data_IF_893742950781
#
_entry.id   IF_893742950781
#
_cell.length_a   1.000
_cell.length_b   1.000
_cell.length_c   1.000
_cell.angle_alpha   90.00
_cell.angle_beta   90.00
_cell.angle_gamma   90.00
#
_symmetry.space_group_name_H-M   'P 1'
#
loop_
_entity.id
_entity.type
_entity.pdbx_description
1 polymer ?
#
# COMPACT_ATOMS: atom_id res chain seq x y z
N UNK A 1 -5.11 25.72 14.43
CA UNK A 1 -3.49 24.80 13.46
C UNK A 1 -4.52 25.21 12.19
N UNK A 2 -3.27 25.55 11.25
CA UNK A 2 -3.99 25.62 9.67
C UNK A 2 -3.85 24.06 9.36
N UNK A 3 -4.61 23.47 8.54
CA UNK A 3 -4.60 22.26 8.53
C UNK A 3 -3.16 22.46 7.33
N UNK A 4 -2.22 21.60 7.24
CA UNK A 4 -1.55 21.61 5.99
C UNK A 4 -1.31 21.05 5.10
N UNK A 5 -2.41 21.76 4.02
CA UNK A 5 -2.49 20.59 2.70
C UNK A 5 -1.53 19.77 2.16
N UNK A 6 -1.20 18.92 1.96
CA UNK A 6 -0.33 17.94 1.33
C UNK A 6 -0.53 18.47 0.22
N UNK A 7 0.69 19.10 -0.72
CA UNK A 7 0.78 19.00 -2.03
C UNK A 7 0.25 18.03 -2.27
N UNK A 8 -0.35 18.32 -3.93
CA UNK A 8 -0.80 17.25 -5.09
C UNK A 8 0.47 16.49 -5.57
N UNK A 9 1.26 16.86 -5.68
CA UNK A 9 2.83 16.56 -6.26
C UNK A 9 3.56 15.68 -5.24
N UNK A 10 3.45 15.46 -3.89
CA UNK A 10 3.77 15.18 -2.57
C UNK A 10 2.85 13.51 -2.27
N UNK A 11 1.26 13.88 -3.07
CA UNK A 11 0.16 12.42 -2.81
C UNK A 11 0.78 11.79 -4.39
N UNK A 12 1.05 12.22 -5.42
CA UNK A 12 1.52 11.47 -6.40
C UNK A 12 2.77 10.91 -6.39
N UNK A 13 3.46 11.54 -5.61
CA UNK A 13 4.91 10.83 -5.35
C UNK A 13 5.10 9.51 -4.40
N UNK A 14 3.69 9.77 -3.32
CA UNK A 14 3.49 8.62 -2.46
C UNK A 14 3.25 7.65 -2.90
N UNK A 15 1.68 7.71 -4.06
CA UNK A 15 1.31 6.44 -4.59
C UNK A 15 1.57 6.40 -5.54
N UNK A 16 3.19 6.87 -6.65
CA UNK A 16 3.91 5.97 -7.32
C UNK A 16 4.35 5.48 -6.58
N UNK A 17 5.19 5.12 -5.86
CA UNK A 17 6.48 4.78 -4.29
C UNK A 17 5.07 3.34 -3.80
N UNK A 18 4.14 3.10 -3.29
CA UNK A 18 3.45 2.28 -3.44
C UNK A 18 3.07 1.57 -4.51
N UNK A 19 2.75 1.80 -5.34
CA UNK A 19 2.45 0.96 -6.77
C UNK A 19 3.14 0.19 -7.00
N UNK A 20 4.50 1.17 -7.57
CA UNK A 20 6.04 0.12 -7.45
C UNK A 20 6.47 -1.17 -6.69
N UNK A 21 6.46 -0.54 -4.98
CA UNK A 21 6.63 -1.54 -4.24
C UNK A 21 5.28 -2.58 -4.00
N UNK A 22 4.40 -2.28 -4.60
CA UNK A 22 2.96 -3.35 -4.57
C UNK A 22 3.13 -4.21 -6.02
N UNK A 23 3.90 -3.89 -7.05
CA UNK A 23 4.16 -3.94 -8.21
C UNK A 23 5.38 -5.43 -7.77
N UNK A 24 6.45 -4.95 -7.24
CA UNK A 24 7.71 -6.02 -6.82
C UNK A 24 7.05 -6.78 -6.30
N UNK A 25 5.51 -6.90 -5.20
CA UNK A 25 5.24 -7.53 -4.37
C UNK A 25 4.70 -9.08 -5.12
N UNK A 26 3.16 -8.63 -5.89
CA UNK A 26 2.93 -9.57 -6.49
C UNK A 26 3.64 -10.36 -7.46
N UNK A 27 5.00 -9.38 -7.76
CA UNK A 27 5.74 -10.56 -8.86
C UNK A 27 6.60 -11.90 -7.64
N UNK A 28 6.38 -11.41 -6.40
CA UNK A 28 7.64 -12.42 -5.57
C UNK A 28 6.82 -14.08 -5.66
N UNK A 29 7.54 -15.06 -5.60
CA UNK A 29 7.01 -16.54 -5.12
C UNK A 29 6.56 -16.45 -3.63
N UNK A 30 5.50 -17.33 -3.45
CA UNK A 30 5.29 -17.41 -2.11
C UNK A 30 6.20 -17.95 -0.64
N UNK A 31 7.02 -17.08 0.02
CA UNK A 31 7.92 -17.03 1.07
C UNK A 31 8.65 -16.37 1.92
N UNK A 32 9.51 -16.32 2.73
CA UNK A 32 9.78 -15.39 3.87
C UNK A 32 10.03 -14.10 3.37
N UNK A 33 10.51 -13.96 2.20
CA UNK A 33 11.06 -12.51 1.02
C UNK A 33 9.55 -11.53 0.85
N UNK A 34 8.84 -12.13 0.65
CA UNK A 34 7.42 -11.79 0.16
C UNK A 34 6.57 -11.38 1.30
N UNK A 35 7.00 -12.24 2.79
CA UNK A 35 6.28 -11.60 3.95
C UNK A 35 6.84 -10.80 4.79
N UNK A 36 8.12 -10.53 4.43
CA UNK A 36 9.38 -9.58 5.07
C UNK A 36 8.64 -8.03 4.44
N UNK A 37 8.93 -8.06 2.77
CA UNK A 37 7.85 -6.92 2.40
C UNK A 37 6.91 -6.59 2.43
N UNK A 38 5.84 -7.78 2.24
CA UNK A 38 4.58 -7.22 2.45
C UNK A 38 4.32 -6.71 3.79
N UNK A 39 5.03 -7.11 5.19
CA UNK A 39 4.70 -6.85 6.62
C UNK A 39 5.27 -5.17 6.19
N UNK A 40 6.39 -4.91 5.64
CA UNK A 40 6.99 -3.30 5.51
C UNK A 40 5.84 -2.31 4.17
N UNK A 41 5.67 -2.80 3.10
CA UNK A 41 4.13 -2.23 2.51
C UNK A 41 3.57 -1.66 3.49
N UNK A 42 2.42 -2.79 4.01
CA UNK A 42 1.75 -3.31 4.55
C UNK A 42 1.28 -1.66 6.00
N UNK A 43 2.58 -1.98 6.82
CA UNK A 43 3.21 -0.82 7.91
C UNK A 43 2.93 0.43 7.26
N UNK A 44 3.94 0.91 6.19
CA UNK A 44 4.37 1.80 5.80
C UNK A 44 2.58 2.65 4.91
N UNK A 45 1.80 1.98 4.36
CA UNK A 45 0.79 2.24 3.89
C UNK A 45 -0.49 2.42 5.05
N UNK A 46 -0.71 1.55 6.44
CA UNK A 46 -1.21 2.02 6.99
C UNK A 46 -1.20 3.11 7.81
N UNK A 47 0.17 3.36 8.18
CA UNK A 47 1.03 4.74 8.94
C UNK A 47 0.75 5.72 7.95
N UNK A 48 0.98 5.71 7.07
CA UNK A 48 1.07 7.40 6.29
C UNK A 48 0.11 7.28 5.15
N UNK A 49 -0.77 6.55 4.60
CA UNK A 49 -1.76 7.14 3.83
C UNK A 49 -2.74 8.20 4.86
N UNK A 50 -3.31 7.98 6.34
CA UNK A 50 -3.96 9.20 6.38
C UNK A 50 -3.41 10.43 6.18
N UNK A 51 -1.80 10.55 6.40
CA UNK A 51 -1.32 11.85 6.36
C UNK A 51 -1.67 12.60 4.64
N UNK A 52 -1.58 11.68 3.86
CA UNK A 52 -1.92 11.71 2.61
C UNK A 52 -3.38 11.58 2.15
N UNK A 53 -4.12 11.81 3.21
CA UNK A 53 -5.79 12.18 2.93
C UNK A 53 -6.54 10.49 2.18
N UNK A 54 -5.67 9.41 2.09
CA UNK A 54 -6.18 8.52 1.62
C UNK A 54 -6.32 7.24 2.46
N UNK A 55 -7.33 7.79 3.63
CA UNK A 55 -8.04 6.84 4.46
C UNK A 55 -8.20 5.34 4.15
N UNK A 56 -8.88 5.03 3.03
CA UNK A 56 -9.64 3.50 2.11
C UNK A 56 -8.21 2.79 2.12
N UNK A 57 -6.81 3.53 1.95
CA UNK A 57 -5.84 2.95 1.45
C UNK A 57 -5.21 2.33 3.20
N UNK A 58 -5.63 2.70 4.53
CA UNK A 58 -5.19 2.30 5.77
C UNK A 58 -5.74 1.34 5.63
N UNK A 59 -6.93 0.65 5.67
CA UNK A 59 -7.26 -0.55 5.70
C UNK A 59 -6.95 -1.76 5.31
N UNK A 60 -6.79 -1.35 3.60
CA UNK A 60 -5.87 -2.34 2.55
C UNK A 60 -4.35 -2.49 3.49
N UNK A 61 -4.07 -1.86 3.95
CA UNK A 61 -2.76 -1.86 4.28
C UNK A 61 -2.42 -2.49 5.62
N UNK A 62 -3.68 -2.04 7.04
CA UNK A 62 -3.29 -3.44 7.52
C UNK A 62 -4.39 -4.40 7.07
N UNK A 63 -4.54 -5.00 6.36
CA UNK A 63 -4.80 -6.39 5.92
C UNK A 63 -3.82 -6.76 5.73
N UNK A 64 -2.99 -6.24 3.93
CA UNK A 64 -2.05 -6.65 3.83
C UNK A 64 -0.80 -7.64 5.03
N UNK A 65 -0.36 -6.43 6.25
CA UNK A 65 0.47 -6.53 6.88
C UNK A 65 0.19 -7.83 7.89
N UNK A 66 -1.18 -7.90 8.42
CA UNK A 66 -2.18 -9.11 8.98
C UNK A 66 -1.94 -10.29 8.15
N UNK A 67 -1.90 -10.74 7.23
CA UNK A 67 -1.31 -11.44 6.04
C UNK A 67 -0.60 -12.22 6.00
N UNK A 68 0.87 -10.89 5.96
CA UNK A 68 2.12 -11.86 5.71
C UNK A 68 2.10 -11.90 7.29
N UNK A 69 1.71 -11.45 8.53
CA UNK A 69 2.47 -12.06 9.94
C UNK A 69 1.72 -13.22 9.92
N UNK A 70 0.17 -13.62 9.57
CA UNK A 70 -0.18 -15.16 9.48
C UNK A 70 0.54 -16.10 8.46
N UNK A 71 1.75 -15.27 7.42
CA UNK A 71 2.04 -16.36 6.78
C UNK A 71 1.25 -16.69 5.01
N UNK A 72 0.33 -16.11 4.97
CA UNK A 72 -0.86 -16.28 3.98
C UNK A 72 -0.97 -16.16 3.18
N UNK A 73 0.35 -16.53 2.14
CA UNK A 73 0.01 -16.59 0.61
C UNK A 73 -0.91 -15.60 -0.32
N UNK A 74 -1.73 -16.57 -0.21
CA UNK A 74 -3.15 -16.13 -0.65
C UNK A 74 -3.40 -15.25 -0.15
N UNK A 75 -3.79 -14.97 1.15
CA UNK A 75 -4.49 -13.90 1.51
C UNK A 75 -3.64 -12.49 1.26
N UNK A 76 -2.23 -12.79 1.11
CA UNK A 76 -1.13 -11.80 0.57
C UNK A 76 -1.21 -11.11 -0.46
N UNK A 77 -1.40 -11.99 -1.43
CA UNK A 77 -1.67 -12.02 -2.83
C UNK A 77 -2.87 -10.90 -3.08
N UNK A 78 -4.33 -11.28 -2.67
CA UNK A 78 -5.37 -10.79 -3.05
C UNK A 78 -5.59 -9.54 -2.11
N UNK A 79 -4.99 -9.30 -0.75
CA UNK A 79 -5.04 -7.95 -0.47
C UNK A 79 -4.12 -6.52 -0.98
N UNK A 80 -2.47 -7.63 -1.65
CA UNK A 80 -1.57 -6.79 -2.05
C UNK A 80 -2.49 -6.40 -3.76
N UNK A 81 -3.11 -7.04 -4.41
CA UNK A 81 -3.93 -6.68 -5.56
C UNK A 81 -4.79 -5.72 -5.69
N UNK A 82 -5.75 -6.23 -4.36
CA UNK A 82 -6.99 -4.70 -4.50
C UNK A 82 -5.89 -3.51 -3.69
N UNK A 83 -5.21 -3.34 -2.78
CA UNK A 83 -4.36 -2.40 -2.51
C UNK A 83 -3.69 -1.68 -3.97
N UNK A 84 -3.12 -2.53 -4.73
CA UNK A 84 -2.83 -1.91 -5.86
C UNK A 84 -3.57 -1.18 -6.84
N UNK A 85 -4.84 -2.14 -7.25
CA UNK A 85 -5.79 -1.39 -7.76
C UNK A 85 -6.44 -0.13 -7.36
N UNK A 86 -6.46 -0.04 -5.92
CA UNK A 86 -7.10 1.22 -4.95
C UNK A 86 -5.83 2.45 -5.39
N UNK A 87 -4.24 2.25 -5.30
CA UNK A 87 -3.69 2.99 -5.44
C UNK A 87 -2.98 3.15 -6.65
N UNK A 88 -3.22 2.44 -7.72
CA UNK A 88 -3.89 2.79 -9.44
C UNK A 88 -4.55 3.88 -10.12
N UNK A 89 -5.88 3.37 -9.29
CA UNK A 89 -7.32 4.16 -9.85
C UNK A 89 -6.94 5.95 -9.27
N UNK A 90 -6.20 5.76 -7.64
CA UNK A 90 -6.05 7.11 -7.32
C UNK A 90 -5.14 7.71 -8.01
N UNK A 91 -3.88 7.39 -8.29
CA UNK A 91 -2.31 7.71 -9.60
C UNK A 91 -3.60 8.31 -10.52
N UNK A 92 -4.94 7.64 -11.46
CA UNK A 92 -4.91 8.31 -12.29
C UNK A 92 -6.09 9.86 -12.05
N UNK A 93 -6.40 9.29 -10.82
CA UNK A 93 -7.12 10.09 -10.54
C UNK A 93 -6.37 11.95 -10.22
N UNK A 94 -4.85 11.83 -9.72
CA UNK A 94 -4.34 13.04 -10.03
C UNK A 94 -3.28 13.29 -10.86
N UNK A 95 -3.11 12.50 -12.11
CA UNK A 95 -2.33 12.58 -13.11
C UNK A 95 -3.47 13.45 -13.95
#
# INVERSE_FOLDING_TARGET
MAAMIVPVESKVKYLRRRDAELESLLGMIVGAELFELGKKVGHQVKGNAATFEFNDLTDLGKRLEAACLAEDGQAVQSAAQELKQKVTALLEQYS
#
